data_IF_906010672224
#
_entry.id   IF_906010672224
#
_cell.length_a   1.000
_cell.length_b   1.000
_cell.length_c   1.000
_cell.angle_alpha   90.00
_cell.angle_beta   90.00
_cell.angle_gamma   90.00
#
_symmetry.space_group_name_H-M   'P 1'
#
loop_
_entity.id
_entity.type
_entity.pdbx_description
1 polymer ?
#
# COMPACT_ATOMS: atom_id res chain seq x y z
N UNK A 1 -38.08 -72.58 -42.18
CA UNK A 1 -37.17 -72.18 -41.11
C UNK A 1 -36.40 -70.83 -42.15
N UNK A 2 -37.18 -69.99 -40.82
CA UNK A 2 -37.33 -68.15 -41.18
C UNK A 2 -36.41 -67.91 -39.63
N UNK A 3 -35.05 -67.83 -39.79
CA UNK A 3 -33.64 -67.17 -38.77
C UNK A 3 -34.17 -65.72 -38.84
N UNK A 4 -35.13 -65.29 -37.41
CA UNK A 4 -35.03 -63.69 -36.82
C UNK A 4 -33.29 -62.98 -36.24
N UNK A 5 -33.23 -62.06 -37.27
CA UNK A 5 -32.15 -61.49 -36.54
C UNK A 5 -32.48 -60.36 -35.40
N UNK A 6 -32.09 -60.51 -34.31
CA UNK A 6 -32.66 -59.83 -33.25
C UNK A 6 -31.11 -58.41 -33.22
N UNK A 7 -31.34 -56.91 -33.51
CA UNK A 7 -30.45 -56.46 -33.79
C UNK A 7 -30.24 -55.60 -32.15
N UNK A 8 -29.41 -55.72 -31.41
CA UNK A 8 -29.29 -54.91 -29.85
C UNK A 8 -28.86 -53.69 -30.17
N UNK A 9 -29.93 -52.47 -30.26
CA UNK A 9 -29.24 -51.13 -29.84
C UNK A 9 -28.87 -51.24 -28.54
N UNK A 10 -27.58 -50.47 -28.62
CA UNK A 10 -26.45 -49.97 -27.40
C UNK A 10 -26.91 -48.55 -27.38
N UNK A 11 -27.47 -47.78 -26.23
CA UNK A 11 -27.82 -46.95 -25.90
C UNK A 11 -26.11 -46.28 -25.21
N UNK A 12 -25.88 -45.32 -25.66
CA UNK A 12 -24.40 -44.67 -24.92
C UNK A 12 -25.39 -43.84 -24.44
N UNK A 13 -25.46 -43.51 -23.20
CA UNK A 13 -25.87 -42.66 -22.13
C UNK A 13 -24.61 -42.08 -22.26
N UNK A 14 -24.38 -40.76 -22.64
CA UNK A 14 -23.38 -39.10 -22.53
C UNK A 14 -23.87 -38.90 -21.16
N UNK A 15 -23.39 -39.33 -20.48
CA UNK A 15 -23.13 -38.72 -19.08
C UNK A 15 -21.96 -37.20 -19.33
N UNK A 16 -23.46 -35.87 -19.00
CA UNK A 16 -22.66 -35.26 -19.51
C UNK A 16 -22.36 -34.60 -17.72
N UNK A 17 -21.30 -34.55 -17.50
CA UNK A 17 -20.53 -34.26 -15.86
C UNK A 17 -20.89 -32.95 -15.83
N UNK A 18 -22.15 -32.42 -15.37
CA UNK A 18 -21.86 -30.95 -15.12
C UNK A 18 -20.69 -30.48 -14.52
N UNK A 19 -20.47 -29.64 -15.04
CA UNK A 19 -18.98 -28.92 -14.54
C UNK A 19 -19.41 -28.17 -13.06
N UNK A 20 -19.18 -28.70 -11.44
CA UNK A 20 -19.76 -27.56 -10.78
C UNK A 20 -18.89 -27.04 -10.90
N UNK A 21 -19.93 -25.67 -10.84
CA UNK A 21 -19.25 -24.38 -10.27
C UNK A 21 -18.01 -24.40 -9.23
N UNK A 22 -16.87 -24.01 -9.21
CA UNK A 22 -16.40 -24.15 -8.26
C UNK A 22 -16.45 -23.01 -7.30
N UNK A 23 -16.24 -23.44 -6.17
CA UNK A 23 -16.61 -22.57 -4.86
C UNK A 23 -15.83 -21.27 -4.66
N UNK A 24 -16.59 -20.37 -4.69
CA UNK A 24 -16.18 -19.10 -4.28
C UNK A 24 -14.51 -19.09 -3.09
N UNK A 25 -13.68 -18.43 -3.74
CA UNK A 25 -12.19 -18.19 -2.53
C UNK A 25 -12.87 -16.74 -1.49
N UNK A 26 -13.14 -16.88 -0.57
CA UNK A 26 -13.87 -15.75 0.16
C UNK A 26 -11.96 -15.22 1.01
N UNK A 27 -11.96 -13.74 0.57
CA UNK A 27 -10.30 -12.92 1.26
C UNK A 27 -11.34 -12.18 2.29
N UNK A 28 -10.94 -12.36 3.66
CA UNK A 28 -11.25 -11.37 4.62
C UNK A 28 -10.09 -9.65 4.71
N UNK A 29 -10.84 -8.49 4.18
CA UNK A 29 -10.42 -7.41 4.41
C UNK A 29 -10.45 -6.39 4.87
N UNK A 30 -9.84 -5.77 6.01
CA UNK A 30 -9.77 -4.34 6.79
C UNK A 30 -9.22 -3.27 6.02
N UNK A 31 -10.17 -1.91 6.60
CA UNK A 31 -9.95 -0.77 6.44
C UNK A 31 -10.55 0.11 7.17
N UNK A 32 -9.89 1.43 7.20
CA UNK A 32 -10.50 2.22 7.96
C UNK A 32 -11.65 3.49 7.19
N UNK A 33 -12.64 2.52 7.04
CA UNK A 33 -14.00 3.08 6.54
C UNK A 33 -14.51 4.11 7.74
N UNK A 34 -14.30 4.51 8.43
CA UNK A 34 -14.59 5.49 9.41
C UNK A 34 -13.47 6.00 10.08
N UNK A 35 -14.04 7.50 10.91
CA UNK A 35 -13.07 7.89 11.26
C UNK A 35 -12.04 8.53 10.57
N UNK A 36 -11.02 9.69 11.07
CA UNK A 36 -9.87 10.01 10.53
C UNK A 36 -9.20 9.70 8.93
N UNK A 37 -9.15 8.63 8.65
CA UNK A 37 -8.64 7.67 7.82
C UNK A 37 -9.79 7.34 6.85
N UNK A 38 -10.90 7.75 6.70
CA UNK A 38 -11.90 7.55 5.93
C UNK A 38 -11.89 7.58 4.62
N UNK A 39 -11.40 8.71 4.26
CA UNK A 39 -10.98 8.72 2.63
C UNK A 39 -9.41 8.14 2.28
N UNK A 40 -8.67 7.34 3.04
CA UNK A 40 -7.96 6.70 2.39
C UNK A 40 -8.49 5.08 2.74
N UNK A 41 -9.12 5.02 3.38
CA UNK A 41 -10.04 3.51 3.98
C UNK A 41 -10.90 3.41 2.85
N UNK A 42 -11.61 4.21 1.97
CA UNK A 42 -12.26 4.57 0.73
C UNK A 42 -11.77 3.73 -0.69
N UNK A 43 -10.87 4.65 -0.75
CA UNK A 43 -9.69 4.51 -1.50
C UNK A 43 -8.75 3.33 -1.58
N UNK A 44 -8.65 2.77 -0.73
CA UNK A 44 -7.93 1.13 -0.43
C UNK A 44 -9.43 0.09 -0.42
N UNK A 45 -10.63 0.51 -0.25
CA UNK A 45 -11.76 -0.34 -0.58
C UNK A 45 -11.62 -0.30 -2.18
N UNK A 46 -12.12 0.49 -2.69
CA UNK A 46 -11.84 0.48 -4.04
C UNK A 46 -10.78 0.43 -4.51
N UNK A 47 -9.46 0.39 -4.54
CA UNK A 47 -8.71 -0.40 -5.25
C UNK A 47 -8.96 -2.06 -5.62
N UNK A 48 -9.49 -2.65 -4.10
CA UNK A 48 -8.95 -3.95 -3.76
C UNK A 48 -10.45 -4.08 -4.61
N UNK A 49 -11.79 -3.58 -4.18
CA UNK A 49 -12.93 -3.99 -5.23
C UNK A 49 -12.61 -3.96 -6.76
N UNK A 50 -11.79 -3.13 -7.44
CA UNK A 50 -11.30 -3.08 -8.82
C UNK A 50 -10.37 -4.31 -8.80
N UNK A 51 -9.00 -4.49 -7.91
CA UNK A 51 -8.61 -5.55 -7.83
C UNK A 51 -8.99 -7.32 -8.32
N UNK A 52 -9.88 -7.38 -7.14
CA UNK A 52 -11.26 -8.44 -7.14
C UNK A 52 -11.82 -8.92 -8.51
N UNK A 53 -12.66 -7.75 -9.31
CA UNK A 53 -12.57 -7.24 -10.80
C UNK A 53 -11.64 -7.77 -11.63
N UNK A 54 -10.41 -7.47 -11.60
CA UNK A 54 -9.71 -7.81 -12.49
C UNK A 54 -9.48 -9.39 -12.32
N UNK A 55 -9.37 -10.20 -11.27
CA UNK A 55 -8.93 -11.60 -11.24
C UNK A 55 -10.36 -11.78 -11.44
N UNK A 56 -11.08 -11.98 -11.39
CA UNK A 56 -12.99 -12.17 -11.13
C UNK A 56 -13.28 -12.22 -12.68
N UNK A 57 -12.79 -11.29 -13.76
CA UNK A 57 -13.13 -11.38 -15.58
C UNK A 57 -11.83 -10.94 -16.01
N UNK A 58 -11.53 -11.58 -17.26
CA UNK A 58 -10.38 -11.69 -18.67
C UNK A 58 -10.36 -10.19 -18.78
N UNK A 59 -9.12 -9.91 -18.57
CA UNK A 59 -8.63 -8.81 -19.36
C UNK A 59 -7.00 -8.61 -19.84
N UNK A 60 -7.50 -9.23 -21.59
CA UNK A 60 -6.11 -9.60 -21.90
C UNK A 60 -5.40 -8.74 -22.00
N UNK A 61 -5.43 -7.03 -22.42
CA UNK A 61 -4.71 -6.60 -22.23
C UNK A 61 -3.93 -6.05 -20.72
N UNK A 62 -4.00 -6.89 -19.83
CA UNK A 62 -3.81 -7.14 -19.05
C UNK A 62 -2.50 -8.35 -18.70
N UNK A 63 -2.22 -8.81 -19.97
CA UNK A 63 -1.61 -9.89 -19.89
C UNK A 63 -0.74 -10.57 -19.08
N UNK A 64 0.83 -9.17 -18.32
CA UNK A 64 2.07 -9.78 -18.06
C UNK A 64 1.30 -9.68 -17.07
N UNK A 65 0.50 -9.01 -16.36
CA UNK A 65 -0.01 -9.01 -14.66
C UNK A 65 -0.76 -10.28 -14.29
N UNK A 66 -0.06 -10.97 -12.89
CA UNK A 66 -0.98 -12.48 -13.15
C UNK A 66 -2.28 -12.08 -12.36
N UNK A 67 -3.11 -13.81 -13.53
CA UNK A 67 -4.12 -13.34 -13.36
C UNK A 67 -5.29 -12.17 -14.60
N UNK A 68 -4.55 -11.50 -14.68
CA UNK A 68 -4.98 -9.96 -15.48
C UNK A 68 -6.06 -10.77 -16.79
N UNK A 69 -5.09 -12.07 -17.30
CA UNK A 69 -5.89 -12.62 -18.64
C UNK A 69 -7.05 -13.36 -18.67
N UNK A 70 -7.15 -13.83 -17.42
CA UNK A 70 -7.82 -15.42 -17.36
C UNK A 70 -8.95 -14.51 -16.28
N UNK A 71 -10.01 -15.28 -16.39
CA UNK A 71 -11.31 -15.19 -15.62
C UNK A 71 -11.26 -15.93 -14.01
N UNK A 72 -11.65 -15.77 -13.13
CA UNK A 72 -11.24 -16.49 -11.82
C UNK A 72 -9.88 -16.98 -11.69
N UNK A 73 -9.62 -18.08 -10.80
CA UNK A 73 -8.45 -18.87 -10.23
C UNK A 73 -8.60 -20.15 -10.96
N UNK A 74 -7.48 -20.06 -12.04
CA UNK A 74 -7.58 -21.35 -13.51
C UNK A 74 -7.36 -22.82 -12.38
N UNK A 75 -5.94 -22.48 -11.29
CA UNK A 75 -6.11 -23.90 -10.67
C UNK A 75 -6.78 -23.85 -9.44
N UNK A 76 -7.58 -23.31 -9.68
CA UNK A 76 -9.27 -23.83 -8.54
C UNK A 76 -10.23 -23.68 -9.43
N UNK A 77 -10.26 -24.35 -10.38
CA UNK A 77 -11.33 -24.34 -11.45
C UNK A 77 -12.12 -23.25 -11.97
N UNK A 78 -11.57 -22.31 -11.86
CA UNK A 78 -12.14 -21.18 -12.41
C UNK A 78 -13.06 -20.19 -11.31
N UNK A 79 -12.66 -20.49 -9.79
CA UNK A 79 -13.26 -20.19 -9.00
C UNK A 79 -12.91 -18.34 -8.78
N UNK A 80 -14.36 -17.97 -8.25
CA UNK A 80 -14.24 -16.39 -8.26
C UNK A 80 -13.67 -16.28 -6.75
N UNK A 81 -12.85 -14.98 -6.62
CA UNK A 81 -13.06 -14.20 -5.32
C UNK A 81 -13.85 -13.52 -4.89
N UNK A 82 -14.66 -14.25 -3.83
CA UNK A 82 -15.49 -13.07 -2.59
C UNK A 82 -14.55 -12.42 -1.22
N UNK A 83 -15.09 -11.05 -1.27
CA UNK A 83 -14.43 -10.17 -0.42
C UNK A 83 -15.19 -10.26 0.61
N UNK A 84 -14.77 -10.54 2.15
CA UNK A 84 -15.53 -10.55 3.28
C UNK A 84 -14.82 -9.35 3.80
N UNK A 85 -15.47 -8.20 3.82
CA UNK A 85 -14.63 -6.69 4.58
C UNK A 85 -15.36 -6.47 5.79
N UNK A 86 -14.73 -5.59 6.56
CA UNK A 86 -14.92 -5.14 7.64
C UNK A 86 -14.40 -3.41 7.60
N UNK A 87 -14.54 -2.38 8.64
CA UNK A 87 -14.32 -1.66 9.35
C UNK A 87 -13.31 -1.68 10.46
N UNK A 88 -12.12 -1.43 10.66
CA UNK A 88 -11.93 -1.45 11.69
C UNK A 88 -11.40 -0.09 12.26
N UNK A 89 -11.85 1.31 11.93
CA UNK A 89 -12.16 2.46 12.68
C UNK A 89 -10.84 3.35 12.76
N UNK A 90 -9.65 2.91 12.53
CA UNK A 90 -8.27 3.05 12.49
C UNK A 90 -7.84 2.90 14.52
N UNK A 91 -8.62 1.65 15.04
CA UNK A 91 -8.86 1.64 16.17
C UNK A 91 -8.22 -0.03 16.12
N UNK A 92 -6.98 -0.38 17.21
CA UNK A 92 -6.75 -1.71 17.07
C UNK A 92 -7.19 -2.72 17.71
N UNK A 93 -8.33 -2.08 18.22
CA UNK A 93 -8.93 -3.93 19.39
C UNK A 93 -10.02 -3.55 18.41
N UNK A 94 -10.75 -2.77 17.62
CA UNK A 94 -11.62 -2.90 16.59
C UNK A 94 -11.38 -4.04 15.76
N UNK A 95 -9.81 -3.85 15.09
CA UNK A 95 -9.55 -4.49 13.96
C UNK A 95 -9.02 -5.78 14.73
N UNK A 96 -8.91 -6.16 15.81
CA UNK A 96 -8.16 -7.28 16.83
C UNK A 96 -9.84 -8.17 16.49
N UNK A 97 -10.66 -7.89 16.91
CA UNK A 97 -11.93 -8.50 16.54
C UNK A 97 -12.84 -8.57 15.24
N UNK A 98 -12.52 -7.57 14.22
CA UNK A 98 -12.95 -7.78 12.97
C UNK A 98 -11.75 -9.04 12.20
N UNK A 99 -10.92 -9.04 12.62
CA UNK A 99 -9.79 -9.89 11.94
C UNK A 99 -10.17 -11.22 12.70
N UNK A 100 -10.43 -11.56 13.90
CA UNK A 100 -10.99 -13.10 14.49
C UNK A 100 -12.39 -13.25 13.67
N UNK A 101 -13.35 -12.18 14.04
CA UNK A 101 -14.43 -12.81 13.31
C UNK A 101 -14.18 -13.37 11.59
N UNK A 102 -13.75 -12.57 10.85
CA UNK A 102 -13.57 -13.01 9.70
C UNK A 102 -12.72 -14.21 9.37
N UNK A 103 -12.02 -14.92 10.10
CA UNK A 103 -11.36 -16.04 10.33
C UNK A 103 -12.34 -16.80 10.90
N UNK A 104 -12.62 -16.70 12.02
CA UNK A 104 -13.79 -17.75 12.88
C UNK A 104 -14.80 -17.84 12.28
N UNK A 105 -15.24 -16.92 11.76
CA UNK A 105 -17.22 -16.92 11.44
C UNK A 105 -16.90 -17.13 10.05
N UNK A 106 -16.69 -16.48 9.36
CA UNK A 106 -16.62 -15.94 7.93
C UNK A 106 -16.05 -16.84 7.03
N UNK A 107 -15.08 -17.61 7.79
CA UNK A 107 -13.79 -18.63 7.39
C UNK A 107 -13.48 -18.17 6.09
N UNK A 108 -12.75 -17.07 6.09
CA UNK A 108 -12.06 -16.40 5.13
C UNK A 108 -10.30 -17.52 4.88
N UNK A 109 -10.26 -17.17 3.67
CA UNK A 109 -9.15 -18.71 3.47
C UNK A 109 -7.87 -17.72 3.37
N UNK A 110 -7.91 -16.77 3.57
CA UNK A 110 -6.45 -15.50 3.67
C UNK A 110 -7.31 -14.27 4.15
N UNK A 111 -6.26 -13.35 4.47
CA UNK A 111 -6.67 -11.73 4.90
C UNK A 111 -5.59 -10.65 4.58
N UNK A 112 -6.16 -9.68 3.52
CA UNK A 112 -5.28 -8.51 3.50
C UNK A 112 -5.81 -7.51 4.34
N UNK A 113 -4.73 -6.04 4.89
CA UNK A 113 -5.18 -5.20 5.52
C UNK A 113 -3.72 -4.85 6.27
N UNK A 114 -3.82 -4.25 6.85
CA UNK A 114 -4.70 -2.73 7.18
C UNK A 114 -3.63 -1.36 6.80
N UNK A 115 -4.42 -0.56 7.01
CA UNK A 115 -3.90 0.77 6.97
C UNK A 115 -2.55 1.09 7.99
N UNK A 116 -3.55 1.27 8.91
CA UNK A 116 -2.98 1.94 10.39
C UNK A 116 -2.06 0.61 10.93
N UNK A 117 -1.01 1.11 11.17
CA UNK A 117 0.26 0.13 11.32
C UNK A 117 0.14 -0.78 13.17
N UNK A 118 -0.95 -0.14 13.55
CA UNK A 118 -1.36 -0.18 15.20
C UNK A 118 -2.19 -1.23 15.04
N UNK A 119 -2.99 -1.08 13.97
CA UNK A 119 -3.81 -2.09 13.63
C UNK A 119 -3.49 -3.69 13.08
N UNK A 120 -2.43 -3.25 12.05
CA UNK A 120 -1.54 -4.33 11.10
C UNK A 120 -0.70 -5.33 12.40
N UNK A 121 -0.70 -4.70 13.41
CA UNK A 121 -0.02 -5.01 14.65
C UNK A 121 -1.06 -6.26 15.21
N UNK A 122 -2.17 -5.68 15.74
CA UNK A 122 -2.75 -6.75 16.30
C UNK A 122 -3.54 -7.58 15.58
N UNK A 123 -3.64 -7.02 14.20
CA UNK A 123 -4.63 -8.40 13.29
C UNK A 123 -3.77 -9.43 12.73
N UNK A 124 -2.15 -9.27 12.19
CA UNK A 124 -1.10 -10.18 11.97
C UNK A 124 -1.20 -11.35 13.05
N UNK A 125 -1.42 -10.90 14.42
CA UNK A 125 -1.14 -11.37 15.86
C UNK A 125 -2.51 -12.55 15.63
N UNK A 126 -3.65 -12.10 15.70
CA UNK A 126 -4.52 -12.82 15.34
C UNK A 126 -4.72 -13.91 14.14
N UNK A 127 -4.17 -13.22 13.31
CA UNK A 127 -3.98 -14.42 12.16
C UNK A 127 -2.82 -15.69 12.35
N UNK A 128 -1.88 -15.19 12.97
CA UNK A 128 -0.86 -15.83 13.47
C UNK A 128 -1.38 -17.12 14.07
N UNK A 129 -1.81 -16.58 15.50
CA UNK A 129 -2.76 -17.96 16.39
C UNK A 129 -3.05 -18.60 15.56
N UNK A 130 -4.26 -18.44 14.61
CA UNK A 130 -5.45 -19.04 14.01
C UNK A 130 -4.80 -19.46 12.47
N UNK A 131 -3.43 -19.48 12.41
CA UNK A 131 -2.90 -20.44 11.35
C UNK A 131 -3.60 -19.76 10.12
N UNK A 132 -3.54 -18.67 9.68
CA UNK A 132 -4.26 -17.97 8.37
C UNK A 132 -3.25 -17.30 7.98
N UNK A 133 -3.18 -16.86 6.37
CA UNK A 133 -1.59 -16.29 5.37
C UNK A 133 -2.98 -14.38 5.64
N UNK A 134 -1.84 -13.73 6.06
CA UNK A 134 -2.15 -12.65 6.34
C UNK A 134 -1.24 -11.77 5.61
N UNK A 135 -1.50 -10.93 4.36
CA UNK A 135 -1.11 -10.03 3.40
C UNK A 135 -0.79 -8.47 4.01
N UNK A 136 0.33 -7.42 4.40
CA UNK A 136 -0.19 -6.60 4.41
C UNK A 136 0.25 -5.60 3.19
N UNK A 137 -0.49 -5.10 2.54
CA UNK A 137 -0.09 -4.26 1.57
C UNK A 137 0.24 -2.68 1.78
N UNK A 138 -0.34 -2.41 3.06
CA UNK A 138 0.16 -0.53 3.26
C UNK A 138 0.74 -0.71 4.33
N UNK A 139 0.54 -0.79 5.31
CA UNK A 139 1.50 -0.23 7.03
C UNK A 139 2.58 -0.72 6.88
N UNK A 140 3.42 0.43 7.33
CA UNK A 140 4.97 0.45 7.09
C UNK A 140 5.88 0.01 8.64
N UNK A 141 5.34 0.06 9.57
CA UNK A 141 6.05 -0.06 10.49
C UNK A 141 7.23 -1.16 10.84
N UNK A 142 8.28 -1.41 11.23
CA UNK A 142 9.52 -2.11 11.28
C UNK A 142 9.23 -3.22 11.67
N UNK A 143 8.77 -3.69 12.69
CA UNK A 143 8.41 -4.58 13.61
C UNK A 143 6.53 -5.16 13.10
N UNK A 144 6.25 -4.97 12.03
CA UNK A 144 5.08 -6.04 11.68
C UNK A 144 5.49 -7.42 10.84
N UNK A 145 6.53 -6.92 10.45
CA UNK A 145 7.50 -8.33 10.06
C UNK A 145 8.90 -9.13 10.85
N UNK A 146 8.67 -8.44 11.58
CA UNK A 146 10.15 -8.79 12.50
C UNK A 146 9.88 -9.44 13.76
N UNK A 147 8.65 -9.60 13.61
CA UNK A 147 8.08 -10.68 15.36
C UNK A 147 8.63 -12.16 15.00
N UNK A 148 8.89 -12.30 13.78
CA UNK A 148 9.06 -14.15 14.00
C UNK A 148 7.55 -15.03 13.54
N UNK A 149 7.20 -13.95 13.13
CA UNK A 149 5.42 -14.37 12.21
C UNK A 149 5.43 -15.49 10.85
N UNK A 150 5.05 -16.74 10.99
CA UNK A 150 5.11 -17.38 9.77
C UNK A 150 4.10 -17.10 8.68
N UNK A 151 2.69 -16.00 9.35
CA UNK A 151 1.63 -16.48 8.29
C UNK A 151 1.38 -14.31 8.15
N UNK A 152 2.44 -13.79 8.29
CA UNK A 152 2.32 -12.75 8.14
C UNK A 152 3.09 -12.20 6.63
N UNK A 153 2.73 -11.21 5.82
CA UNK A 153 3.93 -11.01 4.72
C UNK A 153 3.39 -9.93 4.27
N UNK A 154 4.42 -9.00 3.71
CA UNK A 154 4.43 -7.71 3.21
C UNK A 154 4.95 -7.53 2.04
N UNK A 155 3.97 -6.61 1.19
CA UNK A 155 4.22 -6.47 -0.06
C UNK A 155 4.87 -4.85 0.01
N UNK A 156 4.42 -4.23 1.00
CA UNK A 156 5.22 -2.63 0.63
C UNK A 156 6.50 -2.71 1.45
N UNK A 157 7.10 -1.55 0.96
CA UNK A 157 8.58 -1.21 1.47
C UNK A 157 8.46 -0.45 3.02
N UNK A 158 8.93 -0.85 4.03
CA UNK A 158 9.02 -0.34 5.79
C UNK A 158 9.72 0.57 6.09
N UNK A 159 9.34 1.52 6.87
CA UNK A 159 10.15 2.07 7.48
C UNK A 159 11.68 2.26 7.24
N UNK A 160 12.66 1.11 7.11
CA UNK A 160 14.30 1.37 7.50
C UNK A 160 14.48 1.85 5.84
N UNK A 161 13.56 1.10 4.65
CA UNK A 161 13.76 1.39 3.50
C UNK A 161 13.53 2.78 3.04
N UNK A 162 12.47 3.66 3.82
CA UNK A 162 11.78 5.06 3.47
C UNK A 162 12.72 5.80 4.18
N UNK A 163 13.72 6.23 5.56
CA UNK A 163 14.48 6.36 5.81
C UNK A 163 15.83 6.46 5.31
N UNK A 164 15.86 5.42 4.26
CA UNK A 164 17.32 5.12 3.53
C UNK A 164 17.20 6.23 2.17
N UNK A 165 16.12 6.20 1.70
CA UNK A 165 16.00 6.94 0.58
C UNK A 165 16.10 8.64 1.08
N UNK A 166 14.99 8.84 2.11
CA UNK A 166 15.43 10.26 2.18
C UNK A 166 16.36 10.37 2.77
N UNK A 167 17.55 9.91 3.55
CA UNK A 167 19.02 10.06 3.78
C UNK A 167 19.78 9.87 2.34
N UNK A 168 19.74 8.92 1.26
CA UNK A 168 20.47 9.55 -0.04
C UNK A 168 19.63 10.61 -0.97
N UNK A 169 18.82 10.78 -0.94
CA UNK A 169 18.18 11.85 -1.68
C UNK A 169 18.65 12.88 -0.94
N UNK A 170 19.19 13.63 0.37
CA UNK A 170 19.50 14.41 0.63
C UNK A 170 21.05 14.70 0.88
N UNK A 171 20.96 13.32 0.89
CA UNK A 171 22.76 13.21 0.75
C UNK A 171 22.97 13.87 -1.06
N UNK A 172 22.34 13.45 -1.87
CA UNK A 172 22.44 13.72 -3.37
C UNK A 172 21.94 15.30 -3.34
N UNK A 173 21.32 15.89 -2.83
CA UNK A 173 21.35 17.53 -2.76
C UNK A 173 22.22 18.05 -2.26
N UNK A 174 22.58 17.78 -1.38
CA UNK A 174 23.92 18.06 -0.38
C UNK A 174 24.96 18.31 -1.44
N UNK A 175 25.23 17.18 -2.14
CA UNK A 175 26.61 17.21 -3.39
C UNK A 175 26.38 17.70 -4.43
N UNK A 176 24.85 18.05 -5.04
CA UNK A 176 24.29 19.21 -5.74
C UNK A 176 24.67 20.72 -5.45
N UNK A 177 25.11 21.10 -4.23
CA UNK A 177 24.90 21.98 -3.61
C UNK A 177 23.90 22.45 -3.17
N UNK A 178 22.90 22.21 -3.25
CA UNK A 178 21.98 22.32 -2.14
C UNK A 178 22.09 22.36 -0.53
N UNK A 179 22.13 23.44 0.20
CA UNK A 179 22.17 23.84 1.59
C UNK A 179 21.22 22.89 2.13
N UNK A 180 21.84 21.80 3.26
CA UNK A 180 21.18 21.26 3.82
C UNK A 180 22.22 20.86 5.21
N UNK A 181 21.83 21.53 6.17
CA UNK A 181 22.82 21.49 6.81
C UNK A 181 21.88 20.86 8.24
N UNK A 182 20.56 20.49 8.29
CA UNK A 182 19.71 19.75 9.06
C UNK A 182 18.21 19.35 9.00
N UNK A 183 17.94 18.84 9.47
CA UNK A 183 16.58 18.22 9.38
C UNK A 183 15.62 18.50 10.48
N UNK A 184 14.27 18.58 10.61
CA UNK A 184 13.11 17.91 11.84
C UNK A 184 12.72 16.81 11.15
N UNK A 185 12.23 16.39 12.15
CA UNK A 185 11.29 15.13 11.92
C UNK A 185 9.92 15.61 12.67
N UNK A 186 8.73 15.51 11.96
CA UNK A 186 7.73 15.80 12.95
C UNK A 186 6.65 14.43 12.76
N UNK A 187 6.44 13.62 13.90
CA UNK A 187 5.58 12.17 13.86
C UNK A 187 4.59 11.97 14.51
N UNK A 188 3.27 11.82 13.88
CA UNK A 188 2.61 11.28 14.59
C UNK A 188 3.07 9.94 15.99
N UNK A 189 2.26 9.96 16.97
CA UNK A 189 2.93 8.85 18.31
C UNK A 189 2.12 7.55 18.29
N UNK A 190 1.68 6.97 17.19
CA UNK A 190 1.25 5.74 16.74
C UNK A 190 2.42 4.84 16.59
N UNK A 191 1.83 3.35 16.12
CA UNK A 191 2.99 2.94 15.63
C UNK A 191 3.87 3.27 14.56
N UNK A 192 2.80 3.70 13.73
CA UNK A 192 3.47 4.05 12.13
C UNK A 192 4.40 5.51 12.87
N UNK A 193 4.06 6.48 12.94
CA UNK A 193 5.09 7.61 13.02
C UNK A 193 6.08 7.15 13.97
N UNK A 194 5.79 6.46 15.22
CA UNK A 194 7.65 6.36 16.10
C UNK A 194 8.03 5.29 14.84
N UNK A 195 7.58 4.45 14.24
CA UNK A 195 8.81 3.39 13.65
C UNK A 195 9.11 4.05 12.90
N UNK A 196 8.81 5.00 11.69
CA UNK A 196 9.28 6.07 11.03
C UNK A 196 10.16 6.56 11.08
N UNK A 197 10.01 7.33 12.29
CA UNK A 197 10.98 8.72 13.23
C UNK A 197 12.28 7.81 13.51
N UNK A 198 11.84 6.61 14.05
CA UNK A 198 12.88 5.74 14.61
C UNK A 198 14.17 5.77 13.61
N UNK A 199 13.90 4.97 12.55
CA UNK A 199 14.07 4.74 11.12
C UNK A 199 14.68 5.42 10.68
N UNK A 200 14.65 7.05 10.71
CA UNK A 200 14.77 8.26 10.22
C UNK A 200 15.95 8.67 11.33
N UNK A 201 15.73 8.47 12.20
CA UNK A 201 16.88 8.78 12.99
C UNK A 201 18.31 8.70 13.00
N UNK A 202 18.49 7.12 13.10
CA UNK A 202 19.31 6.07 12.76
C UNK A 202 20.24 6.72 11.36
N UNK A 203 18.99 6.37 10.10
CA UNK A 203 19.32 6.80 8.96
C UNK A 203 20.07 8.34 8.85
N UNK A 204 19.95 9.06 9.22
CA UNK A 204 20.10 10.58 9.47
C UNK A 204 21.87 10.31 10.54
N UNK A 205 21.59 9.65 11.14
CA UNK A 205 22.97 9.31 12.21
C UNK A 205 24.37 8.79 11.45
N UNK A 206 23.55 7.67 10.54
CA UNK A 206 24.31 7.24 9.67
C UNK A 206 24.76 7.69 8.33
N UNK A 207 24.06 8.66 7.98
CA UNK A 207 24.38 9.75 7.14
C UNK A 207 25.11 10.89 6.96
N UNK A 208 24.75 11.15 8.32
CA UNK A 208 25.92 11.83 9.22
C UNK A 208 25.29 13.77 8.28
N UNK A 209 23.44 13.72 8.79
CA UNK A 209 23.11 14.43 8.87
C UNK A 209 22.11 14.98 10.50
N UNK A 210 22.28 16.54 10.27
CA UNK A 210 21.85 16.42 11.83
C UNK A 210 20.72 16.77 12.00
N UNK A 211 19.68 16.17 13.16
CA UNK A 211 18.72 16.59 13.37
C UNK A 211 18.43 17.84 14.21
N UNK A 212 17.89 18.88 13.75
CA UNK A 212 17.67 20.11 14.85
C UNK A 212 16.79 19.72 15.52
N UNK A 213 15.53 19.07 15.45
CA UNK A 213 14.27 18.99 16.09
C UNK A 213 13.43 17.62 15.72
N UNK A 214 13.16 16.96 16.91
CA UNK A 214 11.80 15.57 16.71
C UNK A 214 10.72 15.84 17.34
N UNK A 215 9.99 16.19 16.98
CA UNK A 215 8.66 16.56 17.83
C UNK A 215 7.23 15.94 17.49
N UNK A 216 7.49 14.88 18.26
CA UNK A 216 6.37 13.83 18.20
C UNK A 216 4.85 14.50 18.92
N UNK A 217 3.64 14.40 17.78
CA UNK A 217 2.41 14.84 18.88
C UNK A 217 1.24 13.80 18.92
N UNK A 218 0.25 14.31 19.47
CA UNK A 218 -0.66 13.51 19.02
C UNK A 218 -1.18 12.87 17.83
N UNK A 219 -1.76 11.64 17.25
CA UNK A 219 -2.53 11.87 16.61
C UNK A 219 -3.74 12.43 16.96
N UNK A 220 -4.46 12.56 15.74
CA UNK A 220 -5.78 13.30 15.54
C UNK A 220 -5.90 14.77 16.42
N UNK A 221 -4.69 15.50 16.61
CA UNK A 221 -4.98 16.50 17.75
C UNK A 221 -6.03 17.61 16.72
N UNK A 222 -6.10 18.40 17.78
CA UNK A 222 -6.96 19.66 17.49
C UNK A 222 -6.66 20.83 16.75
N UNK A 223 -4.72 20.84 17.79
CA UNK A 223 -3.98 22.12 17.63
C UNK A 223 -2.73 21.45 17.29
N UNK A 224 -1.83 22.03 16.47
CA UNK A 224 -0.37 21.60 16.01
C UNK A 224 0.17 22.94 16.75
N UNK A 225 -0.32 23.88 16.77
CA UNK A 225 0.44 25.61 16.90
C UNK A 225 1.88 25.28 17.77
N UNK A 226 1.99 24.50 18.93
CA UNK A 226 3.17 24.32 19.98
C UNK A 226 4.40 23.65 18.70
N UNK A 227 3.97 22.72 18.08
CA UNK A 227 4.83 21.85 17.41
C UNK A 227 5.46 22.73 16.24
N UNK A 228 5.01 23.67 15.62
CA UNK A 228 5.23 24.63 14.36
C UNK A 228 5.91 26.06 15.09
N UNK A 229 5.52 26.24 16.15
CA UNK A 229 6.28 27.02 17.03
C UNK A 229 7.68 26.55 17.45
N UNK A 230 7.72 25.29 17.67
CA UNK A 230 9.43 24.80 17.40
C UNK A 230 9.76 24.46 16.43
N UNK A 231 9.24 23.81 15.20
CA UNK A 231 9.94 24.05 14.08
C UNK A 231 10.34 25.47 13.53
N UNK A 232 9.65 26.43 14.04
CA UNK A 232 9.95 28.01 13.54
C UNK A 232 11.35 28.41 14.20
N UNK A 233 11.46 27.82 15.59
CA UNK A 233 12.32 27.90 16.70
C UNK A 233 13.84 27.35 16.13
N UNK A 234 13.48 25.73 15.55
CA UNK A 234 14.28 24.84 15.17
C UNK A 234 15.28 25.43 13.77
N UNK A 235 14.40 26.22 13.03
CA UNK A 235 14.72 26.82 11.61
C UNK A 235 15.50 25.33 10.80
N UNK A 236 15.03 24.04 10.58
CA UNK A 236 15.40 23.59 9.90
C UNK A 236 15.78 23.39 8.34
N UNK A 237 16.32 22.94 7.15
CA UNK A 237 16.40 23.16 6.23
C UNK A 237 15.70 22.22 5.42
N UNK A 238 15.14 20.94 6.09
CA UNK A 238 14.21 20.11 5.58
C UNK A 238 13.39 19.60 6.84
N UNK A 239 11.89 19.40 6.54
CA UNK A 239 10.74 18.60 7.84
C UNK A 239 10.37 17.26 6.82
N UNK A 240 10.84 16.72 7.92
CA UNK A 240 10.06 15.21 7.86
C UNK A 240 8.66 15.15 8.47
N UNK A 241 7.61 14.98 7.71
CA UNK A 241 6.45 14.88 8.24
C UNK A 241 5.73 12.77 8.38
N UNK A 242 6.00 12.67 9.32
CA UNK A 242 5.25 11.56 9.04
C UNK A 242 4.03 11.48 10.22
N UNK A 243 2.36 11.68 9.32
CA UNK A 243 1.52 12.61 9.58
C UNK A 243 0.26 11.83 8.86
N UNK A 244 -0.77 11.13 9.66
CA UNK A 244 -2.25 10.91 8.83
C UNK A 244 -2.98 12.00 8.39
N UNK A 245 -3.65 12.22 7.46
CA UNK A 245 -4.64 13.00 6.39
C UNK A 245 -4.75 14.28 6.92
N UNK A 246 -5.92 14.47 8.00
CA UNK A 246 -5.97 15.17 8.63
C UNK A 246 -5.00 16.26 9.62
N UNK A 247 -4.35 15.40 10.34
CA UNK A 247 -3.41 16.04 10.84
C UNK A 247 -2.26 17.11 10.24
N UNK A 248 -1.69 16.35 9.05
CA UNK A 248 -0.93 17.28 7.99
C UNK A 248 -1.80 18.39 7.39
N UNK A 249 -2.78 18.23 6.88
CA UNK A 249 -3.59 19.38 6.77
C UNK A 249 -3.82 20.52 7.81
N UNK A 250 -3.61 20.26 8.77
CA UNK A 250 -3.39 20.96 9.93
C UNK A 250 -2.62 21.50 10.26
N UNK A 251 -1.42 20.88 10.06
CA UNK A 251 -0.22 21.50 9.78
C UNK A 251 0.05 22.56 8.71
N UNK A 252 -0.34 22.31 7.80
CA UNK A 252 -0.24 23.45 6.52
C UNK A 252 -0.54 24.35 6.72
N UNK A 253 -2.10 24.51 7.29
CA UNK A 253 -2.58 25.68 7.49
C UNK A 253 -2.35 26.44 8.89
N UNK A 254 -2.21 25.90 10.09
CA UNK A 254 -0.72 26.65 10.77
C UNK A 254 0.33 27.02 11.06
N UNK A 255 0.70 26.30 9.95
CA UNK A 255 2.48 26.92 9.33
C UNK A 255 1.55 27.98 8.41
N UNK A 256 0.63 28.25 7.72
CA UNK A 256 0.31 29.61 7.13
C UNK A 256 0.00 31.03 7.65
N UNK A 257 -1.23 30.15 9.19
CA UNK A 257 -1.03 31.19 9.95
C UNK A 257 -0.69 31.89 10.69
N UNK A 258 0.86 30.92 11.14
CA UNK A 258 1.91 31.29 12.11
C UNK A 258 3.22 31.71 11.10
N UNK A 259 2.90 32.30 9.21
CA UNK A 259 3.69 32.59 8.89
C UNK A 259 5.07 32.15 8.80
N UNK A 260 5.44 30.99 8.90
CA UNK A 260 6.36 29.42 8.45
C UNK A 260 6.16 28.36 7.67
N UNK A 261 7.00 28.39 6.32
CA UNK A 261 7.37 27.53 5.83
C UNK A 261 8.52 27.18 5.65
N UNK A 262 9.06 25.99 5.96
CA UNK A 262 10.48 25.29 5.56
C UNK A 262 11.34 25.87 4.47
N UNK A 263 12.25 24.85 3.98
CA UNK A 263 12.48 25.82 2.88
C UNK A 263 12.10 24.52 1.74
N UNK A 264 12.07 23.04 2.69
CA UNK A 264 11.49 21.68 1.92
C UNK A 264 10.86 21.01 3.16
N UNK A 265 9.79 20.99 2.69
CA UNK A 265 8.95 19.25 3.79
C UNK A 265 9.04 17.78 2.36
N UNK A 266 9.52 16.99 3.32
CA UNK A 266 9.21 15.57 2.45
C UNK A 266 8.13 15.16 3.34
N UNK A 267 7.21 14.14 2.93
CA UNK A 267 5.69 14.00 3.44
C UNK A 267 6.17 11.71 3.15
N UNK A 268 5.94 11.70 4.35
CA UNK A 268 5.68 9.87 4.85
C UNK A 268 4.65 9.21 3.85
N UNK A 269 4.55 9.97 2.77
CA UNK A 269 2.99 8.96 1.60
C UNK A 269 1.66 9.68 2.96
N UNK A 270 1.32 8.35 3.27
CA UNK A 270 -0.21 8.75 4.21
C UNK A 270 -1.05 9.55 4.06
N UNK A 271 -0.80 10.61 4.53
CA UNK A 271 -1.55 12.06 4.51
C UNK A 271 -1.41 12.79 3.27
N UNK A 272 0.19 12.49 2.82
CA UNK A 272 0.33 13.12 1.81
C UNK A 272 -0.55 12.75 0.19
N UNK A 273 -0.51 11.31 0.49
CA UNK A 273 -1.23 11.04 -0.79
C UNK A 273 -2.60 10.26 -0.73
N UNK A 274 -2.97 10.99 -0.03
CA UNK A 274 -4.31 10.52 0.41
C UNK A 274 -5.35 11.62 -0.36
N UNK A 275 -6.30 10.95 -1.31
CA UNK A 275 -7.22 11.75 -2.69
C UNK A 275 -7.71 12.92 -2.04
N UNK A 276 -7.97 13.82 -0.93
CA UNK A 276 -8.29 14.98 -0.10
C UNK A 276 -7.37 15.25 0.52
N UNK A 277 -6.45 15.15 0.26
CA UNK A 277 -5.08 16.47 0.70
C UNK A 277 -5.26 17.33 -0.20
N UNK A 278 -5.14 17.24 -1.44
CA UNK A 278 -4.64 18.46 -2.51
C UNK A 278 -5.94 19.51 -2.19
N UNK A 279 -7.59 18.69 -2.62
CA UNK A 279 -8.03 19.93 -2.27
C UNK A 279 -8.32 20.41 -1.25
N UNK A 280 -7.08 19.94 -0.06
CA UNK A 280 -7.60 20.89 1.35
C UNK A 280 -6.71 21.42 1.36
N UNK A 281 -5.04 21.48 0.66
CA UNK A 281 -4.21 22.01 1.35
C UNK A 281 -4.01 23.21 -0.16
N UNK A 282 -4.72 22.66 -1.08
CA UNK A 282 -3.99 23.81 -2.41
C UNK A 282 -2.43 24.38 -2.59
N UNK A 283 -2.50 25.33 -2.83
CA UNK A 283 -1.22 26.01 -3.08
C UNK A 283 -0.65 26.24 -1.52
N UNK A 284 -0.94 25.77 -0.83
CA UNK A 284 0.08 25.89 0.83
C UNK A 284 0.92 24.48 0.62
N UNK A 285 0.76 23.72 0.06
CA UNK A 285 1.67 22.50 -0.58
C UNK A 285 2.58 22.81 -1.59
N UNK A 286 2.69 23.45 -2.53
CA UNK A 286 3.17 23.67 -3.42
C UNK A 286 4.64 23.54 -3.05
N UNK A 287 5.34 22.33 -4.25
CA UNK A 287 6.68 21.83 -4.35
C UNK A 287 6.91 20.82 -3.15
N UNK A 288 6.28 20.67 -1.87
CA UNK A 288 6.23 20.13 -0.82
C UNK A 288 6.56 18.50 -1.75
N UNK A 289 7.74 17.74 -1.39
CA UNK A 289 7.87 16.28 -1.94
C UNK A 289 6.80 15.39 -0.98
N UNK A 290 7.47 14.02 -1.49
CA UNK A 290 6.06 13.22 -0.78
C UNK A 290 7.25 11.99 -1.50
N UNK A 291 6.94 10.72 -1.07
CA UNK A 291 7.25 9.14 -1.33
C UNK A 291 6.66 8.49 -2.30
N UNK A 292 6.91 8.12 -3.16
CA UNK A 292 5.82 7.21 -3.55
C UNK A 292 6.42 5.59 -4.28
N UNK A 293 5.34 4.54 -4.34
CA UNK A 293 5.82 3.39 -5.50
C UNK A 293 4.92 3.38 -6.64
N UNK A 294 4.45 4.10 -6.87
CA UNK A 294 3.38 4.57 -7.92
C UNK A 294 3.40 5.78 -8.62
N UNK A 295 3.42 5.65 -10.28
CA UNK A 295 3.48 6.49 -11.01
C UNK A 295 2.28 5.63 -12.02
N UNK A 296 1.52 6.55 -12.74
CA UNK A 296 0.44 5.97 -13.71
C UNK A 296 1.40 5.33 -14.68
N UNK A 297 2.83 6.16 -14.98
CA UNK A 297 3.66 5.29 -16.12
C UNK A 297 2.73 5.84 -18.01
N UNK A 298 3.19 4.93 -18.78
CA UNK A 298 3.05 5.17 -20.36
C UNK A 298 2.28 4.22 -20.53
N UNK A 299 1.38 4.73 -21.68
CA UNK A 299 0.40 4.24 -22.13
C UNK A 299 0.62 2.81 -22.56
N UNK A 300 0.31 1.33 -22.40
CA UNK A 300 0.12 0.32 -22.31
C UNK A 300 0.49 -0.26 -21.31
N UNK A 301 1.56 0.37 -20.17
CA UNK A 301 1.87 -0.11 -19.05
C UNK A 301 0.69 -0.90 -18.18
N UNK A 302 0.84 -1.77 -17.10
CA UNK A 302 0.10 -2.27 -16.30
C UNK A 302 -0.53 -0.91 -15.42
N UNK A 303 0.36 -0.60 -14.66
CA UNK A 303 0.10 1.10 -14.01
C UNK A 303 -0.68 1.90 -14.48
N UNK A 304 -0.69 1.98 -15.94
CA UNK A 304 -1.32 2.84 -17.18
C UNK A 304 -2.74 1.97 -17.10
N UNK A 305 -2.80 1.12 -17.10
CA UNK A 305 -4.53 0.03 -17.34
C UNK A 305 -5.03 0.15 -16.28
N UNK A 306 -4.36 -0.28 -15.30
CA UNK A 306 -5.19 -0.32 -14.38
C UNK A 306 -5.75 0.72 -13.62
N UNK A 307 -5.11 2.15 -13.75
CA UNK A 307 -5.26 3.65 -13.16
C UNK A 307 -6.62 4.06 -14.35
N UNK A 308 -6.45 3.68 -15.35
CA UNK A 308 -7.69 4.03 -16.27
C UNK A 308 -8.98 3.11 -16.24
N UNK A 309 -8.97 2.05 -15.62
CA UNK A 309 -10.05 1.11 -15.14
C UNK A 309 -10.33 1.64 -13.78
N UNK A 310 -9.70 2.13 -13.12
CA UNK A 310 -9.53 2.62 -12.06
C UNK A 310 -10.60 4.20 -11.77
N UNK A 311 -10.04 5.11 -12.96
CA UNK A 311 -10.58 6.15 -13.27
C UNK A 311 -11.99 5.87 -14.10
N UNK A 312 -11.88 5.00 -14.69
CA UNK A 312 -13.37 4.84 -15.39
C UNK A 312 -14.51 4.77 -14.51
N UNK A 313 -14.07 3.99 -13.36
CA UNK A 313 -15.14 3.56 -12.31
C UNK A 313 -15.32 4.70 -11.39
N UNK A 314 -14.30 4.90 -10.87
CA UNK A 314 -14.64 5.92 -9.61
C UNK A 314 -14.48 7.63 -9.56
N UNK A 315 -13.62 7.95 -10.90
CA UNK A 315 -13.73 9.01 -11.33
C UNK A 315 -12.51 9.62 -10.82
N UNK A 316 -11.45 9.05 -10.50
CA UNK A 316 -10.17 9.71 -10.47
C UNK A 316 -9.01 8.79 -10.51
N UNK A 317 -7.70 9.56 -10.98
CA UNK A 317 -6.73 8.20 -10.77
C UNK A 317 -6.04 8.03 -9.24
N UNK A 318 -5.80 6.87 -9.52
CA UNK A 318 -5.20 5.88 -8.50
C UNK A 318 -3.73 6.78 -8.02
N UNK A 319 -4.47 6.88 -6.56
CA UNK A 319 -3.13 7.57 -5.86
C UNK A 319 -2.19 6.07 -5.22
N UNK A 320 -0.92 6.83 -4.82
CA UNK A 320 0.56 5.49 -3.99
C UNK A 320 -0.65 4.45 -3.15
N UNK A 321 -1.05 4.71 -2.11
CA UNK A 321 -2.09 4.35 -1.45
C UNK A 321 -2.97 3.64 -2.01
N UNK A 322 -4.03 3.40 -2.84
CA UNK A 322 -4.43 2.42 -3.29
C UNK A 322 -4.13 1.61 -4.59
N UNK A 323 -2.85 2.01 -5.33
CA UNK A 323 -1.80 1.85 -5.88
C UNK A 323 -1.22 0.24 -5.23
N UNK A 324 -1.07 0.12 -3.82
CA UNK A 324 -0.40 -0.30 -2.58
C UNK A 324 -0.89 -1.79 -2.49
N UNK A 325 -2.86 -1.28 -2.63
CA UNK A 325 -3.62 -1.69 -2.05
C UNK A 325 -3.93 -3.20 -3.47
N UNK A 326 -3.74 -2.72 -4.53
CA UNK A 326 -4.10 -3.12 -6.23
C UNK A 326 -3.25 -4.68 -5.75
N UNK A 327 -1.59 -3.94 -5.66
CA UNK A 327 -0.81 -4.67 -5.92
C UNK A 327 -0.50 -5.65 -4.97
N UNK A 328 -0.66 -5.57 -3.44
CA UNK A 328 -0.88 -6.67 -2.57
C UNK A 328 -1.83 -7.82 -2.68
N UNK A 329 -3.25 -6.97 -3.37
CA UNK A 329 -4.40 -8.00 -3.61
C UNK A 329 -3.74 -9.15 -4.67
N UNK A 330 -3.63 -8.48 -5.86
CA UNK A 330 -2.79 -9.23 -6.68
C UNK A 330 -2.13 -10.12 -6.31
N UNK A 331 -1.32 -9.94 -5.87
CA UNK A 331 0.10 -10.87 -4.99
C UNK A 331 -0.50 -12.22 -4.29
N UNK A 332 -1.90 -11.61 -3.31
CA UNK A 332 -2.51 -12.64 -2.75
C UNK A 332 -3.18 -13.47 -3.09
N UNK A 333 -3.92 -13.18 -4.66
CA UNK A 333 -4.61 -13.65 -5.28
C UNK A 333 -3.85 -14.60 -6.30
N UNK A 334 -2.48 -14.22 -7.05
CA UNK A 334 -1.81 -15.10 -7.27
C UNK A 334 -0.97 -16.28 -6.51
N UNK A 335 -0.64 -15.95 -5.47
CA UNK A 335 -0.16 -17.21 -4.60
C UNK A 335 -1.56 -18.02 -4.49
N UNK A 336 -2.91 -17.78 -3.60
CA UNK A 336 -3.85 -18.86 -3.66
C UNK A 336 -4.23 -19.58 -4.42
N UNK A 337 -4.10 -18.95 -6.09
CA UNK A 337 -4.08 -19.20 -7.17
C UNK A 337 -3.24 -20.83 -7.62
N UNK A 338 -2.04 -20.22 -7.83
CA UNK A 338 -0.47 -21.00 -7.19
C UNK A 338 -1.18 -22.57 -6.62
N UNK A 339 -1.42 -22.20 -4.83
CA UNK A 339 -1.56 -22.96 -3.95
C UNK A 339 -2.39 -24.07 -5.10
N UNK A 340 -3.23 -23.65 -5.64
CA UNK A 340 -4.32 -24.63 -6.39
C UNK A 340 -5.51 -25.57 -5.18
N UNK A 341 -5.60 -24.48 -4.04
CA UNK A 341 -6.02 -24.50 -2.51
C UNK A 341 -6.58 -23.66 -1.92
N UNK A 342 -7.46 -23.35 -1.15
CA UNK A 342 -8.00 -22.91 -0.48
C UNK A 342 -7.19 -23.22 1.40
N UNK A 343 -6.66 -23.80 1.76
CA UNK A 343 -5.84 -24.57 2.77
C UNK A 343 -4.73 -23.64 2.87
N UNK A 344 -4.70 -22.79 4.30
CA UNK A 344 -3.79 -22.03 4.86
C UNK A 344 -2.35 -22.26 4.86
N UNK A 345 -2.07 -23.37 4.91
CA UNK A 345 -0.87 -24.38 4.64
C UNK A 345 -0.22 -24.10 3.30
N UNK A 346 -1.35 -24.60 2.32
CA UNK A 346 -0.56 -24.70 0.69
C UNK A 346 -0.41 -22.91 0.74
N UNK A 347 -1.14 -21.90 0.69
CA UNK A 347 -1.21 -20.55 0.52
C UNK A 347 -0.10 -19.78 1.21
N UNK A 348 0.26 -20.25 2.21
CA UNK A 348 1.38 -19.70 2.89
C UNK A 348 2.46 -19.88 2.28
N UNK A 349 2.67 -21.21 1.95
CA UNK A 349 3.97 -21.77 0.94
C UNK A 349 3.84 -20.95 0.07
N UNK A 350 3.31 -20.79 -0.81
CA UNK A 350 3.17 -20.13 -2.14
C UNK A 350 3.58 -18.80 -2.28
N UNK A 351 2.87 -18.40 -0.88
CA UNK A 351 3.24 -16.67 -0.21
C UNK A 351 5.00 -16.95 -0.53
N UNK A 352 5.22 -17.57 0.44
CA UNK A 352 7.07 -18.30 0.59
C UNK A 352 7.64 -18.00 -0.55
N UNK A 353 6.99 -18.39 -1.57
CA UNK A 353 7.70 -19.49 -3.17
C UNK A 353 7.41 -17.86 -3.57
N UNK A 354 7.47 -17.06 -3.64
CA UNK A 354 6.40 -15.58 -4.87
C UNK A 354 7.98 -15.20 -4.72
N UNK A 355 8.04 -14.99 -6.52
CA UNK A 355 9.51 -14.40 -7.21
C UNK A 355 8.61 -13.58 -8.39
N UNK A 356 7.63 -12.52 -7.97
CA UNK A 356 7.41 -11.73 -9.69
C UNK A 356 8.11 -10.38 -9.98
N UNK A 357 8.46 -10.43 -11.50
CA UNK A 357 9.18 -9.63 -11.67
C UNK A 357 8.50 -8.05 -12.01
N UNK A 358 9.82 -7.31 -12.24
CA UNK A 358 9.19 -5.66 -12.11
C UNK A 358 7.64 -5.82 -13.13
N UNK A 359 7.66 -6.24 -14.45
CA UNK A 359 6.86 -6.37 -15.95
C UNK A 359 5.73 -7.45 -15.30
N UNK A 360 5.68 -8.06 -14.35
CA UNK A 360 4.10 -8.59 -13.61
C UNK A 360 3.69 -7.79 -12.46
N UNK A 361 3.94 -6.71 -12.31
CA UNK A 361 3.38 -5.59 -11.16
C UNK A 361 2.93 -4.65 -11.92
N UNK A 362 1.55 -3.79 -11.30
CA UNK A 362 1.34 -2.85 -11.54
C UNK A 362 1.85 -1.14 -10.53
N UNK A 363 3.04 -1.67 -9.88
CA UNK A 363 3.71 -0.56 -9.03
C UNK A 363 4.66 -0.99 -9.23
N UNK A 364 5.84 0.20 -8.90
CA UNK A 364 7.05 0.76 -9.24
C UNK A 364 8.25 -0.28 -8.31
N UNK A 365 7.82 -1.51 -8.18
CA UNK A 365 8.67 -2.07 -7.31
C UNK A 365 10.06 -2.73 -8.16
N UNK A 366 10.66 -3.27 -7.37
CA UNK A 366 11.83 -3.94 -8.09
C UNK A 366 11.29 -5.72 -8.62
N UNK A 367 10.26 -5.66 -8.10
CA UNK A 367 9.85 -7.03 -8.01
C UNK A 367 9.03 -7.36 -6.02
N UNK A 368 8.19 -8.96 -6.75
CA UNK A 368 7.96 -9.69 -4.92
C UNK A 368 9.16 -10.34 -4.67
N UNK A 369 9.33 -10.23 -3.56
CA UNK A 369 10.07 -11.85 -2.88
C UNK A 369 10.16 -11.58 -1.27
N UNK A 370 9.78 -12.59 -0.49
CA UNK A 370 9.55 -12.52 0.75
C UNK A 370 10.53 -13.49 1.16
N UNK A 371 11.60 -12.89 1.96
CA UNK A 371 12.21 -13.27 2.82
C UNK A 371 11.68 -14.30 3.85
N UNK A 372 12.47 -14.65 4.91
CA UNK A 372 12.11 -15.59 6.02
C UNK A 372 11.20 -14.53 6.95
N UNK A 373 11.30 -13.57 6.71
CA UNK A 373 10.41 -12.54 8.13
C UNK A 373 9.08 -12.31 7.47
N UNK A 374 9.23 -12.50 5.88
CA UNK A 374 7.99 -12.21 5.79
C UNK A 374 7.65 -11.23 4.34
N UNK A 375 9.00 -10.44 4.97
CA UNK A 375 8.94 -9.12 4.56
C UNK A 375 9.27 -9.05 2.55
N UNK A 376 9.00 -8.37 1.47
CA UNK A 376 9.48 -8.13 0.06
C UNK A 376 10.43 -7.49 0.24
N UNK A 377 11.74 -7.90 0.19
CA UNK A 377 13.17 -7.31 0.13
C UNK A 377 13.29 -6.84 -1.76
N UNK A 378 12.40 -7.17 -2.21
CA UNK A 378 12.46 -5.94 -3.89
C UNK A 378 11.88 -4.94 -3.72
N UNK A 379 10.84 -4.53 -3.01
CA UNK A 379 9.70 -3.37 -2.52
C UNK A 379 11.13 -1.99 -2.59
N UNK A 380 10.57 -1.40 -2.81
CA UNK A 380 11.44 0.06 -4.07
C UNK A 380 10.47 1.16 -3.67
N UNK A 381 11.28 2.22 -3.58
CA UNK A 381 10.31 4.10 -3.59
C UNK A 381 11.01 5.05 -3.98
N UNK A 382 10.35 5.61 -4.23
CA UNK A 382 10.80 7.07 -5.15
C UNK A 382 10.03 8.05 -4.54
N UNK A 383 10.53 9.03 -5.01
CA UNK A 383 10.34 10.40 -3.97
C UNK A 383 9.38 11.67 -5.68
N UNK A 384 8.39 11.72 -5.66
CA UNK A 384 7.70 12.45 -6.38
C UNK A 384 7.60 14.02 -5.32
N UNK A 385 7.26 15.13 -6.18
CA UNK A 385 6.65 16.42 -6.40
C UNK A 385 5.91 17.13 -6.52
N UNK A 386 4.94 18.07 -5.28
CA UNK A 386 3.65 18.28 -5.98
C UNK A 386 3.99 19.60 -6.23
N UNK A 387 3.02 19.48 -8.16
CA UNK A 387 3.37 20.71 -9.39
C UNK A 387 1.74 20.67 -9.49
N UNK A 388 1.12 21.91 -9.07
CA UNK A 388 -0.06 22.24 -9.62
C UNK A 388 -1.07 20.88 -8.78
N UNK A 389 -1.63 20.79 -9.81
CA UNK A 389 -2.73 19.32 -8.58
C UNK A 389 -2.26 18.12 -9.13
N UNK A 390 -0.88 17.91 -9.32
CA UNK A 390 0.09 16.29 -9.78
C UNK A 390 1.05 16.38 -8.41
N UNK A 391 1.60 14.82 -8.53
CA UNK A 391 2.87 14.73 -8.12
C UNK A 391 3.53 14.07 -9.62
N UNK A 392 4.73 15.02 -9.28
CA UNK A 392 5.36 14.41 -10.61
C UNK A 392 6.91 13.68 -9.75
N UNK A 393 7.24 12.90 -10.91
CA UNK A 393 8.51 12.09 -10.14
C UNK A 393 9.70 13.16 -9.66
N UNK A 394 10.61 13.36 -8.97
CA UNK A 394 11.51 13.87 -8.53
C UNK A 394 12.87 13.14 -8.85
N UNK A 395 13.04 11.90 -8.14
CA UNK A 395 14.32 10.91 -7.35
C UNK A 395 13.54 9.33 -7.27
N UNK A 396 14.49 8.58 -7.89
CA UNK A 396 15.76 8.63 -8.41
C UNK A 396 16.11 9.01 -9.66
N UNK A 397 17.33 9.73 -10.51
CA UNK A 397 17.56 10.57 -11.45
C UNK A 397 17.30 9.07 -12.55
N UNK A 398 17.20 8.45 -12.64
CA UNK A 398 16.94 7.41 -13.53
C UNK A 398 15.11 7.39 -13.59
N UNK A 399 14.29 7.17 -12.53
CA UNK A 399 13.05 7.70 -12.79
C UNK A 399 12.03 9.01 -12.51
N UNK A 400 13.42 9.81 -12.35
CA UNK A 400 13.01 11.34 -12.69
C UNK A 400 11.96 11.73 -13.84
N UNK A 401 11.10 12.39 -13.89
CA UNK A 401 10.29 12.78 -15.19
C UNK A 401 10.49 14.64 -15.14
N UNK A 402 10.70 14.94 -13.78
CA UNK A 402 10.70 16.59 -13.62
C UNK A 402 12.05 17.03 -12.86
N UNK A 403 12.77 18.51 -12.66
CA UNK A 403 13.64 18.40 -11.84
C UNK A 403 12.93 18.80 -10.86
N UNK A 404 13.67 18.67 -9.71
CA UNK A 404 13.19 18.94 -8.76
C UNK A 404 13.20 20.90 -8.23
N UNK A 405 11.61 21.10 -7.53
CA UNK A 405 12.09 23.04 -7.78
C UNK A 405 12.86 22.74 -5.98
N UNK A 406 13.41 23.42 -6.11
CA UNK A 406 13.98 23.93 -4.31
C UNK A 406 14.57 24.94 -4.11
N UNK A 407 14.14 26.15 -2.89
CA UNK A 407 13.38 25.39 -1.95
C UNK A 407 11.95 25.30 -2.89
N UNK A 408 11.28 24.79 -1.68
CA UNK A 408 9.48 24.73 -2.16
C UNK A 408 8.89 25.95 -2.11
N UNK A 409 7.93 26.08 -3.68
CA UNK A 409 7.43 27.28 -3.35
C UNK A 409 6.15 27.46 -2.57
N UNK A 410 5.30 26.58 -2.24
CA UNK A 410 4.29 27.04 -0.97
C UNK A 410 3.24 27.39 -1.22
N UNK A 411 3.22 28.64 -0.20
CA UNK A 411 2.27 30.13 -0.30
C UNK A 411 3.13 31.67 -0.54
N UNK A 412 4.53 31.22 -0.76
CA UNK A 412 5.22 32.20 -1.17
C UNK A 412 5.02 33.04 -2.77
#
# INVERSE_FOLDING_TARGET
MRAGIIAAAVLAVAIGGAAQAADNVKIGVIYPLTGNAASAGQSAKDAVNLAAEIVNTAHPELKNLPLGATAGLPNLGGAKIELDEADHQGNPQVGQQQTLRLITQDHVAAMLGSYHSSVSLVATAVAERQGIPYLVADSVAANITGRGFKWTFRTTPFAPDFAKAYADFLNELKKSGKKIDSIAIVNENTDYGTSVSASVLEAAKTANIKVAAQIPYNANSSDVSAQVLQLKAAQPDVVIFISYTQDIILYFKTMKNLDYLPPMIIGDDAGFSDPSFIPNVGDLAQGAVNRSAFDIGKAGANSYIVDQMFKAKYGRDLDDTSARWVQGFLVLADAINRAGSTEPDKIQAALKATDLKPDQLMIGYNGVKFDDTGQNILASTFLIQLKGKEYVSVWPADRATNTLAWPMKGWR
#
